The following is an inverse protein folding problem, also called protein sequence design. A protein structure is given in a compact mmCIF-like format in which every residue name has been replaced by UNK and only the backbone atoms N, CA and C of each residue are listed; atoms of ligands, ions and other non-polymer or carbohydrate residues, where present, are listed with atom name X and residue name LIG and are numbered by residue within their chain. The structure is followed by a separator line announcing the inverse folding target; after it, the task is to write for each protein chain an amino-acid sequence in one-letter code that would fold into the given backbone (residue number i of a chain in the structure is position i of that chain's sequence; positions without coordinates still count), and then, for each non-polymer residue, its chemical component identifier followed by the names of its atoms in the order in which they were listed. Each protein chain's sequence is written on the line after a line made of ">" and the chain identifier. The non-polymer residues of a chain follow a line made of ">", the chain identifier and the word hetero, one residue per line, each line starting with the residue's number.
data_IF_597365742348
#
_entry.id   IF_597365742348
#
_cell.length_a   1.000
_cell.length_b   1.000
_cell.length_c   1.000
_cell.angle_alpha   90.00
_cell.angle_beta   90.00
_cell.angle_gamma   90.00
#
_symmetry.space_group_name_H-M   'P 1'
#
loop_
_entity.id
_entity.type
_entity.pdbx_description
1 polymer ?
#
# COMPACT_ATOMS: atom_id res chain seq x y z
N UNK A 1 -21.25 34.30 50.03
CA UNK A 1 -22.03 34.25 49.23
C UNK A 1 -22.31 34.62 47.67
N UNK A 2 -21.36 35.76 46.81
CA UNK A 2 -21.29 36.37 45.70
C UNK A 2 -20.88 35.19 45.19
N UNK A 3 -19.62 33.48 45.24
CA UNK A 3 -19.24 32.96 44.48
C UNK A 3 -20.10 31.56 43.88
N UNK A 4 -21.46 31.63 44.86
CA UNK A 4 -22.45 30.76 44.59
C UNK A 4 -23.74 31.00 43.27
N UNK A 5 -23.75 32.18 43.57
CA UNK A 5 -24.52 32.80 42.38
C UNK A 5 -24.37 32.69 40.85
N UNK A 6 -22.59 32.78 40.57
CA UNK A 6 -22.38 32.78 39.43
C UNK A 6 -21.82 30.78 38.58
N UNK A 7 -22.19 29.91 39.69
CA UNK A 7 -22.69 28.62 39.55
C UNK A 7 -24.02 28.15 38.71
N UNK A 8 -25.09 28.86 39.13
CA UNK A 8 -26.22 28.63 39.25
C UNK A 8 -27.02 28.95 37.45
N UNK A 9 -26.41 30.30 37.37
CA UNK A 9 -26.58 30.88 36.47
C UNK A 9 -26.33 30.30 34.69
N UNK A 10 -25.07 29.98 35.07
CA UNK A 10 -24.50 28.56 33.87
C UNK A 10 -25.10 27.22 33.66
N UNK A 11 -25.56 26.63 34.64
CA UNK A 11 -26.06 25.49 34.55
C UNK A 11 -27.73 25.68 33.91
N UNK A 12 -27.96 27.23 33.83
CA UNK A 12 -29.52 26.98 33.33
C UNK A 12 -29.46 27.52 31.65
N UNK A 13 -28.62 27.64 31.37
CA UNK A 13 -28.17 28.07 29.98
C UNK A 13 -28.11 26.44 29.02
N UNK A 14 -27.66 25.73 29.85
CA UNK A 14 -27.74 24.16 28.56
C UNK A 14 -28.47 22.94 28.62
N UNK A 15 -29.66 23.49 29.44
CA UNK A 15 -30.71 22.47 29.72
C UNK A 15 -32.45 22.92 28.59
N UNK A 16 -32.04 24.17 27.53
CA UNK A 16 -33.10 24.15 27.33
C UNK A 16 -33.74 24.41 25.48
N UNK A 17 -32.88 22.85 25.08
CA UNK A 17 -32.79 22.95 23.21
C UNK A 17 -32.74 21.15 23.02
N UNK A 18 -33.51 20.81 24.08
CA UNK A 18 -34.34 19.64 23.73
C UNK A 18 -35.80 19.02 23.71
N UNK A 19 -36.37 18.52 22.29
CA UNK A 19 -37.87 18.37 22.64
C UNK A 19 -38.19 19.33 21.42
N UNK A 20 -39.16 19.34 20.80
CA UNK A 20 -39.63 18.26 19.53
C UNK A 20 -39.61 18.23 18.29
N UNK A 21 -40.67 17.04 17.47
CA UNK A 21 -39.89 16.29 16.43
C UNK A 21 -40.69 17.34 14.99
N UNK A 22 -39.62 16.50 13.74
CA UNK A 22 -40.12 16.84 12.58
C UNK A 22 -39.40 16.43 12.02
N UNK A 23 -40.22 15.02 11.40
CA UNK A 23 -39.68 13.93 10.11
C UNK A 23 -39.37 14.81 9.20
N UNK A 24 -38.55 15.15 8.31
CA UNK A 24 -38.41 15.21 6.56
C UNK A 24 -36.99 14.10 6.32
N UNK A 25 -38.08 13.29 5.23
CA UNK A 25 -37.66 12.40 4.20
C UNK A 25 -36.08 13.42 4.13
N UNK A 26 -34.79 13.52 4.25
CA UNK A 26 -33.63 14.02 3.43
C UNK A 26 -32.33 13.23 3.29
N UNK A 27 -32.72 12.13 2.06
CA UNK A 27 -31.97 11.35 1.87
C UNK A 27 -30.45 12.17 1.50
N UNK A 28 -29.29 12.20 2.31
CA UNK A 28 -27.94 13.21 2.07
C UNK A 28 -27.41 12.33 0.75
N UNK A 29 -28.15 13.02 -0.11
CA UNK A 29 -27.34 12.75 -2.04
C UNK A 29 -26.07 12.78 -1.56
N UNK A 30 -25.23 11.70 -1.30
CA UNK A 30 -23.64 12.13 -1.48
C UNK A 30 -23.49 12.72 -3.09
N UNK A 31 -23.34 13.74 -2.62
CA UNK A 31 -22.75 14.85 -4.43
C UNK A 31 -21.43 14.51 -3.79
N UNK A 32 -20.59 13.91 -5.03
CA UNK A 32 -19.30 14.41 -5.48
C UNK A 32 -18.07 13.62 -5.23
N UNK A 33 -17.91 12.33 -4.97
CA UNK A 33 -16.81 11.68 -5.00
C UNK A 33 -16.60 10.94 -6.50
N UNK A 34 -17.35 12.02 -7.26
CA UNK A 34 -16.21 11.86 -8.71
C UNK A 34 -15.17 12.13 -8.56
N UNK A 35 -13.91 11.22 -8.97
CA UNK A 35 -12.64 11.25 -8.51
C UNK A 35 -12.30 12.64 -9.67
N UNK A 36 -12.06 13.82 -9.03
CA UNK A 36 -11.40 14.90 -9.46
C UNK A 36 -10.45 14.32 -10.78
N UNK A 37 -10.35 14.29 -12.07
CA UNK A 37 -9.31 13.74 -12.75
C UNK A 37 -8.07 13.60 -12.07
N UNK A 38 -7.51 12.69 -11.40
CA UNK A 38 -6.19 12.13 -10.70
C UNK A 38 -5.39 12.28 -12.10
N UNK A 39 -4.28 13.46 -11.76
CA UNK A 39 -3.18 14.20 -12.27
C UNK A 39 -2.18 12.92 -12.56
N UNK A 40 -2.47 11.84 -12.27
CA UNK A 40 -1.63 10.37 -12.28
C UNK A 40 -2.14 9.30 -12.58
N UNK A 41 -2.74 9.32 -13.86
CA UNK A 41 -3.49 7.91 -14.67
C UNK A 41 -1.94 8.00 -15.80
N UNK A 42 -1.13 6.80 -14.91
CA UNK A 42 -0.03 6.26 -15.32
C UNK A 42 -0.67 5.60 -16.57
N UNK A 43 -0.14 6.11 -17.87
CA UNK A 43 -0.96 5.32 -19.04
C UNK A 43 0.50 5.25 -19.58
N UNK A 44 0.94 3.90 -20.23
CA UNK A 44 2.36 3.39 -20.94
C UNK A 44 2.10 4.28 -22.42
N UNK A 45 3.24 4.94 -22.84
CA UNK A 45 3.08 5.55 -23.95
C UNK A 45 3.06 4.91 -25.44
N UNK A 46 2.52 5.41 -26.55
CA UNK A 46 2.69 4.10 -27.20
C UNK A 46 4.08 3.65 -28.17
N UNK A 47 5.44 4.16 -27.58
CA UNK A 47 6.73 3.84 -27.26
C UNK A 47 6.77 2.55 -26.80
N UNK A 48 6.28 2.85 -25.49
CA UNK A 48 6.86 1.88 -24.08
C UNK A 48 5.81 0.82 -24.70
N UNK A 49 4.68 0.66 -25.08
CA UNK A 49 3.93 -0.10 -25.72
C UNK A 49 4.48 -1.55 -26.93
N UNK A 50 5.04 -0.48 -27.88
CA UNK A 50 6.14 -1.17 -28.73
C UNK A 50 7.35 -2.01 -28.54
N UNK A 51 7.95 -1.09 -27.40
CA UNK A 51 8.85 -1.59 -26.77
C UNK A 51 8.85 -2.86 -25.84
N UNK A 52 7.31 -3.57 -25.68
CA UNK A 52 6.72 -4.43 -24.36
C UNK A 52 6.65 -5.32 -25.50
N UNK A 53 5.80 -5.32 -26.67
CA UNK A 53 5.37 -6.12 -27.43
C UNK A 53 6.48 -6.64 -28.46
N UNK A 54 7.95 -5.94 -28.55
CA UNK A 54 8.55 -6.11 -29.40
C UNK A 54 9.58 -7.48 -28.63
N UNK A 55 9.60 -6.73 -27.16
CA UNK A 55 10.55 -7.47 -26.37
C UNK A 55 10.01 -8.78 -25.87
N UNK A 56 8.40 -9.14 -25.68
CA UNK A 56 7.62 -10.23 -25.73
C UNK A 56 7.62 -10.97 -26.70
N UNK A 57 7.49 -10.61 -27.78
CA UNK A 57 7.45 -11.40 -29.15
C UNK A 57 8.87 -12.08 -29.57
N UNK A 58 9.91 -11.74 -28.97
CA UNK A 58 11.20 -12.31 -29.00
C UNK A 58 11.78 -13.38 -28.00
N UNK A 59 10.75 -13.49 -26.81
CA UNK A 59 11.13 -14.35 -26.02
C UNK A 59 10.74 -15.52 -26.37
N UNK A 60 11.51 -16.89 -25.40
CA UNK A 60 11.31 -17.91 -25.02
C UNK A 60 9.99 -18.04 -24.27
N UNK A 61 9.42 -19.75 -24.10
CA UNK A 61 8.46 -20.02 -23.30
C UNK A 61 9.12 -19.49 -22.22
N UNK A 62 9.99 -20.28 -21.90
CA UNK A 62 11.06 -19.76 -20.38
C UNK A 62 11.58 -18.70 -19.96
N UNK A 63 11.68 -17.99 -21.02
CA UNK A 63 11.56 -15.94 -20.75
C UNK A 63 10.59 -15.68 -20.18
N UNK A 64 9.72 -16.05 -20.88
CA UNK A 64 8.29 -15.78 -20.62
C UNK A 64 8.06 -16.10 -19.05
N UNK A 65 8.19 -17.46 -18.27
CA UNK A 65 7.54 -18.25 -17.22
C UNK A 65 8.84 -17.50 -16.15
N UNK A 66 9.80 -17.21 -16.76
CA UNK A 66 11.14 -16.21 -15.58
C UNK A 66 10.55 -14.92 -15.09
N UNK A 67 9.74 -13.86 -16.27
CA UNK A 67 9.68 -13.02 -15.84
C UNK A 67 8.20 -12.82 -15.20
N UNK A 68 7.70 -13.96 -14.99
CA UNK A 68 6.61 -13.73 -13.99
C UNK A 68 6.76 -14.49 -12.50
N UNK A 69 8.27 -14.46 -12.51
CA UNK A 69 8.93 -15.13 -10.69
C UNK A 69 9.73 -13.64 -10.24
N UNK A 70 9.37 -13.74 -9.13
CA UNK A 70 9.72 -12.47 -8.23
C UNK A 70 10.92 -13.32 -7.19
N UNK A 71 11.91 -13.03 -6.88
CA UNK A 71 12.23 -13.78 -5.51
C UNK A 71 12.69 -13.06 -4.58
N UNK A 72 12.37 -13.60 -3.23
CA UNK A 72 12.41 -12.83 -1.74
C UNK A 72 14.35 -12.52 -1.62
N UNK A 73 14.60 -11.67 -1.01
CA UNK A 73 15.98 -11.74 -0.68
C UNK A 73 16.03 -10.97 0.73
N UNK A 74 16.67 -10.96 1.93
CA UNK A 74 17.50 -10.52 2.62
C UNK A 74 19.02 -10.10 2.12
N UNK A 75 19.35 -8.80 1.80
CA UNK A 75 20.46 -8.71 1.60
C UNK A 75 21.25 -8.62 2.44
N UNK A 76 22.43 -8.69 2.24
CA UNK A 76 23.94 -8.77 3.40
C UNK A 76 25.11 -8.90 2.28
N UNK A 77 26.24 -8.23 2.99
CA UNK A 77 27.40 -8.39 2.45
C UNK A 77 27.74 -9.72 1.94
N UNK A 78 27.49 -9.86 0.30
CA UNK A 78 28.00 -10.83 0.17
C UNK A 78 29.18 -10.52 -1.22
N UNK A 79 30.66 -11.44 -1.00
CA UNK A 79 32.14 -11.65 -2.07
C UNK A 79 31.04 -12.39 -3.24
N UNK A 80 31.76 -11.49 -4.08
CA UNK A 80 31.09 -12.00 -6.01
C UNK A 80 30.96 -13.39 -5.75
N UNK A 81 32.30 -14.27 -5.23
CA UNK A 81 32.52 -15.76 -5.70
C UNK A 81 31.63 -16.59 -4.09
N UNK A 82 30.94 -15.45 -3.84
CA UNK A 82 30.31 -16.59 -2.60
C UNK A 82 28.77 -17.20 -3.18
N UNK A 83 28.27 -18.51 -2.50
CA UNK A 83 27.09 -19.24 -2.68
C UNK A 83 26.03 -18.45 -2.85
N UNK A 84 25.16 -17.54 -1.92
CA UNK A 84 24.35 -16.36 -2.12
C UNK A 84 24.40 -15.60 -3.25
N UNK A 85 25.74 -14.87 -3.66
CA UNK A 85 25.51 -14.27 -4.69
C UNK A 85 25.32 -15.28 -6.45
N UNK A 86 26.44 -16.34 -5.81
CA UNK A 86 25.84 -16.99 -6.61
C UNK A 86 24.86 -17.86 -7.58
N UNK A 87 23.86 -18.20 -6.53
CA UNK A 87 22.76 -18.33 -6.55
C UNK A 87 22.07 -17.15 -6.63
N UNK A 88 21.36 -16.15 -6.29
CA UNK A 88 20.87 -14.72 -6.87
C UNK A 88 21.28 -14.76 -8.21
N UNK A 89 22.52 -14.67 -8.88
CA UNK A 89 23.02 -14.36 -10.45
C UNK A 89 22.59 -15.00 -10.84
N UNK A 90 22.42 -16.44 -10.56
CA UNK A 90 21.87 -17.86 -11.34
C UNK A 90 20.43 -17.64 -11.91
N UNK A 91 19.50 -17.23 -10.79
CA UNK A 91 18.20 -17.17 -10.42
C UNK A 91 17.89 -15.74 -11.88
N UNK A 92 18.64 -15.07 -11.78
CA UNK A 92 18.68 -13.53 -12.91
C UNK A 92 19.09 -13.92 -14.23
N UNK A 93 20.80 -14.57 -13.77
CA UNK A 93 21.03 -15.14 -15.98
C UNK A 93 20.16 -16.11 -16.23
N UNK A 94 20.02 -17.34 -15.62
CA UNK A 94 19.96 -18.62 -16.27
C UNK A 94 18.23 -18.61 -16.20
N UNK A 95 17.43 -18.16 -15.01
CA UNK A 95 16.52 -18.48 -15.20
C UNK A 95 15.43 -17.09 -15.13
N UNK A 96 16.21 -16.32 -16.19
CA UNK A 96 15.32 -14.52 -15.94
C UNK A 96 14.43 -14.11 -15.38
N UNK A 97 14.76 -14.29 -14.00
CA UNK A 97 13.52 -13.77 -12.93
C UNK A 97 12.93 -12.37 -13.62
N UNK A 98 11.67 -11.90 -13.19
CA UNK A 98 11.21 -10.70 -13.67
C UNK A 98 11.57 -9.96 -12.24
N UNK A 99 11.95 -10.21 -11.36
CA UNK A 99 11.99 -9.32 -10.24
C UNK A 99 12.48 -9.49 -8.59
N UNK A 100 13.06 -8.73 -7.69
CA UNK A 100 13.52 -9.34 -6.37
C UNK A 100 12.55 -8.30 -5.83
N UNK A 101 12.07 -9.03 -4.61
CA UNK A 101 11.98 -8.32 -3.19
C UNK A 101 12.73 -8.48 -2.56
N UNK A 102 12.94 -7.17 -1.65
CA UNK A 102 13.93 -7.13 -0.21
C UNK A 102 13.05 -6.85 1.03
N UNK A 103 13.07 -7.95 2.39
CA UNK A 103 12.46 -7.84 3.28
C UNK A 103 12.82 -7.66 4.72
N UNK A 104 14.40 -7.08 4.61
CA UNK A 104 15.65 -6.43 5.34
C UNK A 104 16.30 -7.13 5.11
N UNK A 105 17.59 -5.45 5.54
CA UNK A 105 18.77 -5.68 4.88
C UNK A 105 19.21 -4.10 4.76
N UNK A 106 20.83 -3.71 5.59
CA UNK A 106 21.06 -2.46 5.32
C UNK A 106 21.23 -2.38 4.13
N UNK A 107 21.25 -1.23 3.98
CA UNK A 107 20.72 0.14 2.13
C UNK A 107 21.73 -0.07 1.91
N UNK A 108 22.82 -0.28 2.52
CA UNK A 108 24.31 -0.12 1.30
C UNK A 108 24.55 -1.31 0.49
N UNK A 109 24.31 -2.94 1.37
CA UNK A 109 24.55 -3.88 0.59
C UNK A 109 23.12 -4.38 -0.19
N UNK A 110 22.09 -3.83 -0.20
CA UNK A 110 20.78 -3.79 -1.03
C UNK A 110 21.10 -3.13 -2.19
N UNK A 111 21.65 -2.02 -2.19
CA UNK A 111 21.35 -1.20 -3.33
C UNK A 111 22.96 -1.65 -4.31
N UNK A 112 23.92 -2.21 -3.59
CA UNK A 112 25.09 -2.83 -4.44
C UNK A 112 24.47 -4.30 -4.95
N UNK A 113 23.82 -4.75 -4.02
CA UNK A 113 23.33 -6.11 -4.73
C UNK A 113 22.28 -5.78 -5.54
N UNK A 114 21.47 -4.36 -5.56
CA UNK A 114 20.32 -4.65 -6.96
C UNK A 114 21.03 -4.29 -7.78
N UNK A 115 22.00 -3.57 -8.33
CA UNK A 115 22.88 -2.63 -9.24
C UNK A 115 23.47 -3.75 -9.82
N UNK A 116 24.21 -4.61 -8.98
CA UNK A 116 24.53 -5.81 -9.67
C UNK A 116 23.71 -6.92 -10.47
N UNK A 117 22.77 -6.63 -9.92
CA UNK A 117 21.76 -7.82 -10.08
C UNK A 117 20.97 -6.73 -11.72
N UNK A 118 20.95 -6.16 -11.64
CA UNK A 118 20.21 -5.27 -12.87
C UNK A 118 21.50 -5.21 -14.18
N UNK A 119 22.98 -4.66 -13.77
CA UNK A 119 24.01 -5.26 -14.56
C UNK A 119 23.76 -6.35 -15.66
N UNK A 120 23.49 -7.71 -14.08
CA UNK A 120 23.29 -9.29 -15.22
C UNK A 120 22.33 -9.31 -15.63
N UNK A 121 21.17 -8.74 -15.47
CA UNK A 121 19.75 -8.88 -16.28
C UNK A 121 19.57 -8.44 -17.40
N UNK A 122 19.22 -9.35 -18.37
CA UNK A 122 18.86 -8.84 -19.47
C UNK A 122 17.66 -8.31 -19.85
N UNK A 123 16.73 -8.30 -19.17
CA UNK A 123 15.78 -7.61 -19.04
C UNK A 123 15.86 -6.70 -16.97
N UNK A 124 15.77 -5.33 -17.17
CA UNK A 124 15.74 -4.51 -16.33
C UNK A 124 14.58 -5.01 -15.36
N UNK A 125 15.01 -5.56 -14.00
CA UNK A 125 14.45 -6.86 -13.03
C UNK A 125 13.41 -5.12 -12.36
N UNK A 126 12.27 -5.61 -11.96
CA UNK A 126 11.18 -4.94 -11.04
C UNK A 126 11.82 -4.85 -9.14
N UNK A 127 12.00 -4.24 -8.96
CA UNK A 127 12.72 -4.32 -7.55
C UNK A 127 11.88 -3.34 -6.66
N UNK A 128 11.34 -4.35 -6.01
CA UNK A 128 9.95 -4.26 -4.86
C UNK A 128 10.30 -4.37 -3.35
N UNK A 129 9.39 -3.46 -2.71
CA UNK A 129 9.81 -3.78 -0.85
C UNK A 129 8.16 -3.85 -0.64
N UNK A 130 8.01 -4.17 1.01
CA UNK A 130 7.19 -4.07 1.44
C UNK A 130 7.36 -2.87 1.72
N UNK A 131 6.32 -1.22 2.16
CA UNK A 131 6.66 -0.26 2.37
C UNK A 131 5.44 0.47 3.06
N UNK A 132 4.66 -0.17 4.14
CA UNK A 132 3.23 0.32 4.52
C UNK A 132 3.84 1.07 5.61
N UNK A 133 4.68 1.27 6.28
CA UNK A 133 5.08 2.86 7.57
C UNK A 133 6.02 3.43 6.40
N UNK A 134 6.31 2.74 5.02
CA UNK A 134 7.56 3.45 4.35
C UNK A 134 8.82 3.17 4.63
N UNK A 135 9.78 3.08 4.15
CA UNK A 135 10.98 2.43 3.39
C UNK A 135 11.65 2.32 4.65
N UNK A 136 11.45 2.69 5.58
CA UNK A 136 11.42 2.56 7.06
C UNK A 136 11.23 1.45 7.68
N UNK A 137 9.94 0.65 7.17
CA UNK A 137 9.99 -0.79 7.44
C UNK A 137 10.82 -1.58 7.67
N UNK A 138 11.24 -1.92 6.59
CA UNK A 138 12.13 -2.36 5.97
C UNK A 138 14.09 -2.31 6.07
N UNK A 139 14.04 -0.83 6.47
CA UNK A 139 15.30 0.17 6.43
C UNK A 139 15.60 0.81 7.55
N UNK A 140 16.37 0.13 8.39
CA UNK A 140 16.70 0.99 9.75
C UNK A 140 17.03 2.89 9.53
N UNK A 141 17.50 2.82 8.15
CA UNK A 141 18.05 4.61 7.98
C UNK A 141 16.66 5.21 7.33
N UNK A 142 16.12 4.63 7.06
CA UNK A 142 14.90 5.27 6.21
C UNK A 142 13.79 5.80 6.81
N UNK A 143 12.78 6.67 6.38
CA UNK A 143 12.20 7.34 6.88
C UNK A 143 10.73 6.26 7.95
N UNK A 144 10.33 5.72 8.45
CA UNK A 144 9.56 5.10 9.29
C UNK A 144 8.38 6.02 9.88
N UNK A 145 7.06 5.96 9.45
CA UNK A 145 5.84 6.04 9.74
C UNK A 145 5.16 5.19 11.05
N UNK A 146 4.24 5.86 11.52
CA UNK A 146 2.86 5.16 12.18
C UNK A 146 1.99 4.60 11.25
N UNK A 147 2.08 3.34 11.65
CA UNK A 147 0.42 3.07 10.83
C UNK A 147 -0.04 3.31 10.23
N UNK A 148 -0.93 3.08 9.51
CA UNK A 148 -1.72 3.71 8.39
C UNK A 148 -3.25 3.79 9.18
N UNK A 149 -3.99 3.11 10.37
CA UNK A 149 -4.64 3.61 11.34
C UNK A 149 -4.94 4.95 12.15
N UNK A 150 -3.63 5.26 12.34
CA UNK A 150 -2.65 6.76 13.04
C UNK A 150 -2.79 7.32 12.51
N UNK A 151 -3.11 7.62 11.20
CA UNK A 151 -2.63 8.67 10.11
C UNK A 151 -4.01 8.65 9.46
N UNK A 152 -5.19 7.32 9.37
CA UNK A 152 -6.21 8.01 9.54
C UNK A 152 -7.05 8.48 10.63
N UNK A 153 -6.44 8.04 11.74
CA UNK A 153 -7.26 8.96 13.26
C UNK A 153 -6.98 10.46 12.99
N UNK A 154 -6.17 11.11 12.36
CA UNK A 154 -6.13 12.64 11.86
C UNK A 154 -7.01 12.81 11.24
N UNK A 155 -8.13 12.04 10.81
CA UNK A 155 -9.12 12.86 9.71
C UNK A 155 -8.64 13.11 8.82
N UNK A 156 -7.23 13.08 7.91
CA UNK A 156 -6.75 14.09 7.26
C UNK A 156 -6.05 13.43 5.72
N UNK A 157 -6.57 12.99 4.87
CA UNK A 157 -5.43 11.74 3.93
C UNK A 157 -4.55 12.63 3.12
N UNK A 158 -4.26 14.27 3.89
CA UNK A 158 -3.12 14.51 3.30
C UNK A 158 -1.98 14.17 3.97
N UNK A 159 -1.84 13.77 5.41
CA UNK A 159 -0.54 12.80 5.69
C UNK A 159 -0.80 11.51 4.43
N UNK A 160 -1.41 11.02 4.30
CA UNK A 160 -1.55 9.84 4.13
C UNK A 160 -0.61 10.02 2.38
N UNK A 161 -0.80 11.11 2.15
CA UNK A 161 -0.57 11.31 0.42
C UNK A 161 1.49 11.99 0.34
N UNK A 162 1.39 12.55 1.96
CA UNK A 162 2.73 13.39 1.80
C UNK A 162 3.54 11.67 2.56
N UNK A 163 3.22 10.85 2.94
CA UNK A 163 3.64 9.90 3.75
C UNK A 163 3.68 8.87 2.23
N UNK A 164 3.04 8.84 1.46
CA UNK A 164 3.22 8.07 -0.14
C UNK A 164 4.00 9.40 -0.31
N UNK A 165 4.33 9.95 -1.13
CA UNK A 165 5.55 11.38 -1.46
C UNK A 165 6.67 10.82 -1.10
N UNK A 166 7.01 10.65 0.08
CA UNK A 166 8.48 10.61 1.27
C UNK A 166 8.66 9.18 0.75
N UNK A 167 8.14 8.25 1.11
CA UNK A 167 8.10 6.45 0.99
C UNK A 167 8.46 6.33 -1.02
N UNK A 168 7.72 7.14 -1.84
CA UNK A 168 8.32 7.10 -3.12
C UNK A 168 9.85 7.44 -3.24
N UNK A 169 9.64 8.94 -3.02
CA UNK A 169 11.13 9.28 -3.42
C UNK A 169 12.49 8.62 -2.64
N UNK A 170 11.91 7.81 -1.34
CA UNK A 170 12.93 7.25 -0.94
C UNK A 170 13.23 5.82 -1.33
N UNK A 171 12.19 5.08 -2.23
CA UNK A 171 12.44 3.66 -2.72
C UNK A 171 13.13 4.48 -4.52
N UNK A 172 12.70 5.71 -4.56
CA UNK A 172 13.27 5.60 -6.61
C UNK A 172 15.10 5.77 -5.46
N UNK A 173 15.05 6.64 -4.55
CA UNK A 173 16.61 6.77 -3.94
C UNK A 173 17.78 5.59 -4.24
N UNK A 174 16.69 4.80 -3.73
CA UNK A 174 17.03 3.25 -3.53
C UNK A 174 17.28 2.05 -4.80
N UNK A 175 16.73 2.59 -5.91
CA UNK A 175 16.41 1.96 -7.16
C UNK A 175 15.74 0.79 -6.88
N UNK A 176 14.24 1.26 -6.14
CA UNK A 176 12.98 0.32 -6.33
C UNK A 176 11.97 0.96 -6.83
N UNK A 177 11.53 0.24 -7.62
CA UNK A 177 10.63 0.27 -8.89
C UNK A 177 8.86 0.20 -8.33
N UNK A 178 8.76 -0.17 -7.42
CA UNK A 178 7.50 -1.00 -7.05
C UNK A 178 8.09 -1.30 -5.33
N UNK A 179 6.23 -0.48 -4.67
CA UNK A 179 6.28 -1.22 -3.63
C UNK A 179 4.60 -1.68 -3.61
N UNK A 180 4.61 -2.58 -2.25
CA UNK A 180 3.83 -3.39 -2.18
C UNK A 180 2.76 -2.89 -0.73
N UNK A 181 2.21 -1.61 -1.40
CA UNK A 181 1.37 -0.70 -0.26
C UNK A 181 0.77 0.94 -1.14
N UNK A 182 -0.93 0.75 -0.61
CA UNK A 182 -1.34 0.62 0.48
C UNK A 182 -1.86 -0.52 0.69
N UNK A 183 -2.36 -1.04 2.02
CA UNK A 183 -2.99 -1.74 2.41
C UNK A 183 -4.42 -1.49 2.26
N UNK A 184 -5.65 -1.58 1.43
CA UNK A 184 -7.06 -1.64 1.39
C UNK A 184 -7.55 -2.58 2.19
N UNK A 185 -7.39 -2.79 2.82
CA UNK A 185 -8.17 -4.03 3.92
C UNK A 185 -8.86 -3.16 4.37
N UNK A 186 -10.48 -3.33 4.67
CA UNK A 186 -11.52 -2.83 5.71
C UNK A 186 -11.22 -3.35 6.81
N UNK A 187 -11.03 -2.98 8.01
CA UNK A 187 -10.62 -3.97 9.00
C UNK A 187 -11.78 -3.85 9.94
N UNK A 188 -12.61 -3.95 9.61
CA UNK A 188 -14.39 -4.12 10.35
C UNK A 188 -14.72 -5.30 11.01
N UNK A 189 -13.54 -6.03 11.55
CA UNK A 189 -13.49 -7.44 12.67
C UNK A 189 -12.06 -7.17 13.14
N UNK A 190 -12.87 -6.79 14.41
CA UNK A 190 -11.39 -6.69 15.82
C UNK A 190 -10.84 -7.67 15.88
N UNK A 191 -10.86 -8.95 16.02
CA UNK A 191 -10.52 -10.44 16.08
C UNK A 191 -9.38 -10.38 14.95
N UNK A 192 -9.57 -9.87 13.27
CA UNK A 192 -8.49 -10.04 12.55
C UNK A 192 -6.22 -9.55 13.51
N UNK A 193 -6.08 -10.67 13.18
CA UNK A 193 -4.93 -10.77 13.70
C UNK A 193 -3.65 -10.30 12.64
N UNK A 194 -3.79 -9.88 11.27
CA UNK A 194 -2.83 -10.02 10.42
C UNK A 194 -3.22 -8.77 9.91
N UNK A 195 -4.37 -8.06 10.01
CA UNK A 195 -4.33 -6.53 9.16
C UNK A 195 -4.58 -5.22 10.46
N UNK A 196 -5.58 -5.33 11.49
CA UNK A 196 -5.55 -4.58 12.20
C UNK A 196 -5.03 -2.87 11.44
N UNK A 197 -3.70 -2.91 12.71
CA UNK A 197 -3.42 -1.00 13.06
C UNK A 197 -2.64 -0.71 11.18
N UNK A 198 -2.56 -2.17 10.13
CA UNK A 198 -2.37 -2.25 9.31
C UNK A 198 -3.38 -1.06 7.88
N UNK A 199 -4.30 -1.55 8.56
CA UNK A 199 -5.34 -0.56 7.85
C UNK A 199 -5.72 0.95 8.00
N UNK A 200 -6.63 1.77 7.26
CA UNK A 200 -6.50 2.60 7.45
C UNK A 200 -7.91 3.59 8.06
N UNK A 201 -8.83 1.70 8.57
CA UNK A 201 -9.52 1.81 9.18
C UNK A 201 -10.73 0.97 9.04
N UNK A 202 -11.80 1.19 9.34
CA UNK A 202 -12.84 0.01 9.89
C UNK A 202 -14.55 0.37 8.42
N UNK A 203 -14.21 1.96 8.26
CA UNK A 203 -15.17 2.51 7.47
C UNK A 203 -14.42 2.26 5.70
N UNK A 204 -15.40 1.85 5.05
CA UNK A 204 -14.52 1.56 3.58
C UNK A 204 -14.34 2.92 3.36
N UNK A 205 -15.19 3.39 3.12
CA UNK A 205 -15.04 5.31 2.63
C UNK A 205 -13.81 5.72 3.12
N UNK A 206 -13.33 5.84 4.33
CA UNK A 206 -12.37 6.09 4.97
C UNK A 206 -11.12 5.78 4.03
N UNK A 207 -11.05 3.77 3.93
CA UNK A 207 -10.21 3.07 3.59
C UNK A 207 -9.51 4.03 1.99
N UNK A 208 -10.59 3.64 1.19
CA UNK A 208 -10.15 4.21 -0.46
C UNK A 208 -10.22 5.48 -0.69
N UNK A 209 -10.24 6.56 0.65
CA UNK A 209 -9.91 7.93 0.75
C UNK A 209 -8.23 8.23 0.59
N UNK A 210 -8.29 6.99 2.21
CA UNK A 210 -6.45 7.50 2.65
C UNK A 210 -6.31 6.82 1.34
N UNK A 211 -6.57 5.29 1.06
CA UNK A 211 -5.28 4.81 0.37
C UNK A 211 -5.17 5.29 -0.96
N UNK A 212 -6.33 5.98 -1.50
CA UNK A 212 -6.32 6.40 -2.72
C UNK A 212 -4.83 7.53 -2.49
N UNK A 213 -5.14 8.50 -1.49
CA UNK A 213 -4.04 9.79 -1.44
C UNK A 213 -2.44 9.00 -1.21
N UNK A 214 -2.22 8.00 -0.43
CA UNK A 214 -1.27 7.59 -0.10
C UNK A 214 -0.78 7.16 -1.72
N UNK A 215 -1.49 6.73 -2.34
CA UNK A 215 -1.09 5.53 -3.88
C UNK A 215 -0.74 7.28 -4.61
N UNK A 216 -1.37 7.95 -4.69
CA UNK A 216 -1.29 9.28 -5.71
C UNK A 216 -0.04 9.97 -4.94
N UNK A 217 -0.17 10.02 -4.28
CA UNK A 217 1.39 9.89 -3.73
C UNK A 217 2.73 9.37 -3.98
N UNK A 218 2.65 8.55 -3.56
CA UNK A 218 3.79 7.19 -4.31
C UNK A 218 4.06 7.19 -5.77
N UNK A 219 2.96 7.24 -6.37
CA UNK A 219 2.81 7.18 -7.62
C UNK A 219 3.47 8.57 -8.85
N UNK A 220 3.40 9.90 -7.88
CA UNK A 220 3.43 11.26 -7.78
C UNK A 220 5.41 11.08 -8.35
N UNK A 221 6.04 10.03 -7.63
CA UNK A 221 7.23 9.71 -7.87
C UNK A 221 7.97 9.05 -8.57
N UNK A 222 6.95 8.29 -9.37
CA UNK A 222 7.20 7.21 -10.25
C UNK A 222 7.29 5.68 -9.95
N UNK A 223 6.88 5.42 -8.66
CA UNK A 223 6.89 4.37 -8.28
C UNK A 223 5.67 3.59 -8.10
N UNK A 224 5.56 2.49 -8.64
CA UNK A 224 4.68 1.35 -9.20
C UNK A 224 3.54 1.12 -7.28
N UNK A 225 2.77 1.77 -7.13
CA UNK A 225 1.99 1.32 -5.81
C UNK A 225 0.91 0.14 -6.39
N UNK A 226 0.99 -0.88 -4.80
CA UNK A 226 0.07 -1.90 -5.06
C UNK A 226 -1.30 -1.98 -3.97
N UNK A 227 -2.10 -2.07 -4.83
CA UNK A 227 -3.10 -1.97 -3.20
C UNK A 227 -3.67 -3.08 -2.93
N UNK A 228 -3.47 -3.77 -1.92
CA UNK A 228 -3.78 -4.98 -1.07
C UNK A 228 -4.61 -5.10 0.15
N UNK A 229 -5.29 -6.27 0.61
CA UNK A 229 -4.79 -7.74 -0.38
C UNK A 229 -6.21 -7.97 -0.44
N UNK A 230 -6.27 -8.25 -2.37
CA UNK A 230 -7.67 -8.42 -2.97
C UNK A 230 -7.87 -9.66 -2.93
N UNK A 231 -8.93 -10.32 -2.60
CA UNK A 231 -10.11 -8.95 -2.81
C UNK A 231 -11.05 -8.14 -1.19
N UNK A 232 -9.73 -8.41 -0.44
CA UNK A 232 -9.97 -7.98 0.56
C UNK A 232 -9.99 -9.11 2.12
N UNK A 233 -8.79 -8.52 2.85
CA UNK A 233 -8.55 -9.35 3.75
C UNK A 233 -8.79 -8.73 5.50
N UNK A 234 -9.56 -7.69 5.28
CA UNK A 234 -10.46 -7.44 6.67
C UNK A 234 -11.29 -8.14 7.95
N UNK A 235 -11.91 -9.40 7.23
CA UNK A 235 -13.11 -9.77 7.64
C UNK A 235 -12.71 -10.98 8.00
N UNK A 236 -11.43 -11.48 8.57
CA UNK A 236 -10.98 -12.72 8.49
C UNK A 236 -10.46 -13.15 10.23
N UNK A 237 -10.81 -13.71 10.39
CA UNK A 237 -9.98 -14.12 12.35
C UNK A 237 -8.54 -15.54 11.66
N UNK A 238 -8.53 -15.54 10.84
CA UNK A 238 -7.65 -16.01 10.20
C UNK A 238 -5.95 -15.72 9.36
N UNK A 239 -4.84 -15.52 10.18
CA UNK A 239 -3.84 -15.12 9.60
C UNK A 239 -3.45 -15.96 8.74
N UNK A 240 -3.44 -15.57 7.35
CA UNK A 240 -3.37 -16.56 5.84
C UNK A 240 -1.23 -17.03 5.60
N UNK A 241 -0.45 -16.49 6.84
CA UNK A 241 0.50 -17.33 6.93
C UNK A 241 0.63 -18.38 7.95
N UNK A 242 -0.92 -18.71 8.27
CA UNK A 242 -0.87 -19.83 9.44
C UNK A 242 -1.76 -20.92 9.34
N UNK A 243 -2.81 -20.17 7.82
CA UNK A 243 -3.84 -21.18 7.54
C UNK A 243 -4.75 -20.87 6.35
N UNK A 244 -5.53 -21.22 5.98
CA UNK A 244 -6.43 -20.68 4.90
C UNK A 244 -7.81 -19.77 4.91
N UNK A 245 -7.76 -18.65 5.25
CA UNK A 245 -8.53 -17.67 5.72
C UNK A 245 -9.96 -17.97 4.40
N UNK A 246 -11.32 -18.11 5.25
CA UNK A 246 -12.15 -18.06 4.56
C UNK A 246 -13.54 -17.19 5.00
N UNK A 247 -13.64 -15.96 3.40
CA UNK A 247 -14.18 -15.09 3.72
C UNK A 247 -15.99 -15.46 3.11
N UNK A 248 -16.65 -15.81 4.15
CA UNK A 248 -18.46 -16.52 3.37
C UNK A 248 -19.28 -15.43 3.42
N UNK A 249 -18.97 -14.44 2.89
CA UNK A 249 -19.43 -12.98 2.75
C UNK A 249 -20.48 -13.00 1.17
N UNK A 250 -21.97 -12.73 1.26
CA UNK A 250 -22.57 -12.60 0.08
C UNK A 250 -21.99 -11.80 -0.62
N UNK A 251 -22.09 -11.87 -2.40
CA UNK A 251 -21.49 -10.70 -3.18
C UNK A 251 -21.55 -9.42 -3.03
N UNK A 252 -22.96 -8.86 -2.53
CA UNK A 252 -23.63 -7.94 -2.33
C UNK A 252 -22.28 -7.14 -1.32
N UNK A 253 -22.44 -7.98 -0.15
CA UNK A 253 -21.69 -7.33 0.83
C UNK A 253 -19.94 -6.92 0.51
N UNK A 254 -19.41 -7.65 0.08
CA UNK A 254 -17.83 -8.23 -0.78
C UNK A 254 -17.97 -6.41 -2.12
N UNK A 255 -19.18 -6.54 -2.47
CA UNK A 255 -19.35 -4.63 -3.57
C UNK A 255 -19.31 -4.06 -2.30
N UNK A 256 -19.83 -3.63 -1.70
CA UNK A 256 -20.24 -2.31 -0.95
C UNK A 256 -19.16 -1.98 0.30
N UNK A 257 -18.44 -3.44 0.73
CA UNK A 257 -17.10 -2.96 1.43
C UNK A 257 -15.83 -3.51 1.52
N UNK A 258 -15.58 -4.66 0.82
CA UNK A 258 -14.28 -5.18 0.65
C UNK A 258 -13.96 -4.77 -0.99
N UNK A 259 -14.65 -4.76 -1.85
CA UNK A 259 -14.47 -4.06 -2.95
C UNK A 259 -14.44 -2.30 -3.03
N UNK A 260 -15.02 -2.12 -2.67
CA UNK A 260 -15.17 -0.23 -2.41
C UNK A 260 -13.43 0.26 -2.59
N UNK A 261 -12.70 0.08 -1.84
CA UNK A 261 -11.25 0.31 -1.70
C UNK A 261 -10.72 -0.02 -3.14
N UNK A 262 -11.00 -0.84 -3.72
CA UNK A 262 -10.28 -1.23 -4.89
C UNK A 262 -10.63 -0.90 -6.33
N UNK A 263 -12.38 -0.43 -6.14
CA UNK A 263 -12.91 0.33 -7.54
C UNK A 263 -12.51 2.00 -7.66
#
# INVERSE_FOLDING_TARGET
>A
MAAMLKFLVNLILVSSLLGAPLAASGGRLVAGILPQDSAFRFQPSKKAWQWAEKRLSKMSVDEKIGQLVHIGINARFANQNSAFFGEIRRQVVENKIGGIIFFGAPIYETVHLANRMQEAARIPLLISLDAETGVGMRFEDAANFPWAMAVAATGNPEYARRMGIIAGREARALGIGQIYAPVLDVNNNAANPVINVRSFGEDPDDVARFGLAFLEGVQSQQVLATAKHFPGHGDTDVDSHRGLPIINLPRERLNNVEFLPFR
#
